data_IF_915529571620
#
_entry.id   IF_915529571620
#
_cell.length_a   1.000
_cell.length_b   1.000
_cell.length_c   1.000
_cell.angle_alpha   90.00
_cell.angle_beta   90.00
_cell.angle_gamma   90.00
#
_symmetry.space_group_name_H-M   'P 1'
#
loop_
_entity.id
_entity.type
_entity.pdbx_description
1 polymer ?
#
# COMPACT_ATOMS: atom_id res chain seq x y z
N UNK A 1 -13.18 1.88 5.75
CA UNK A 1 -12.23 2.87 5.27
C UNK A 1 -12.07 3.03 3.61
N UNK A 2 -12.70 4.26 2.98
CA UNK A 2 -11.84 3.93 1.47
C UNK A 2 -10.95 3.96 1.01
N UNK A 3 -10.49 2.96 0.26
CA UNK A 3 -8.97 2.73 0.27
C UNK A 3 -8.83 3.06 -1.15
N UNK A 4 -8.09 3.66 -1.94
CA UNK A 4 -7.52 3.98 -3.48
C UNK A 4 -6.02 3.48 -3.27
N UNK A 5 -5.55 2.90 -4.71
CA UNK A 5 -4.64 1.81 -4.35
C UNK A 5 -3.82 2.01 -6.15
N UNK A 6 -2.99 2.27 -6.08
CA UNK A 6 -2.22 2.45 -7.56
C UNK A 6 -1.89 1.07 -8.02
N UNK A 7 -2.69 0.88 -9.14
CA UNK A 7 -2.14 -0.11 -9.51
C UNK A 7 -1.40 -0.70 -10.82
N UNK A 8 -0.57 -1.73 -11.14
CA UNK A 8 -0.03 -2.11 -12.69
C UNK A 8 0.21 -3.31 -12.75
N UNK A 9 -0.03 -3.60 -14.01
CA UNK A 9 0.39 -5.13 -14.26
C UNK A 9 1.27 -4.76 -15.78
N UNK A 10 2.40 -4.78 -16.04
CA UNK A 10 3.13 -4.38 -16.83
C UNK A 10 2.81 -5.83 -18.08
N UNK A 11 2.47 -6.66 -17.63
CA UNK A 11 1.82 -7.79 -18.58
C UNK A 11 0.56 -7.63 -19.44
N UNK A 12 -0.54 -6.66 -18.60
CA UNK A 12 -1.77 -6.09 -19.19
C UNK A 12 -1.72 -5.33 -19.28
N UNK A 13 -1.56 -4.07 -18.81
CA UNK A 13 -1.42 -2.78 -18.17
C UNK A 13 -0.96 -1.64 -19.16
N UNK A 14 -1.25 -0.71 -20.16
CA UNK A 14 -0.49 0.43 -20.95
C UNK A 14 0.08 1.50 -19.69
N UNK A 15 -0.76 1.87 -18.76
CA UNK A 15 -0.75 2.90 -17.92
C UNK A 15 -1.09 2.53 -16.50
N UNK A 16 -0.21 2.54 -15.40
CA UNK A 16 -1.01 2.47 -14.22
C UNK A 16 -2.13 3.20 -13.60
N UNK A 17 -3.49 2.64 -13.16
CA UNK A 17 -5.10 3.45 -12.75
C UNK A 17 -4.64 3.26 -11.04
N UNK A 18 -6.36 3.92 -10.41
CA UNK A 18 -6.37 3.59 -9.28
C UNK A 18 -7.63 2.36 -9.11
N UNK A 19 -7.38 1.43 -8.16
CA UNK A 19 -8.51 0.87 -7.66
C UNK A 19 -9.15 1.64 -6.53
N UNK A 20 -10.37 1.33 -6.24
CA UNK A 20 -10.53 1.59 -4.88
C UNK A 20 -11.49 0.43 -4.19
N UNK A 21 -11.03 0.38 -3.02
CA UNK A 21 -11.34 -0.86 -1.56
C UNK A 21 -12.14 -0.39 -0.50
N UNK A 22 -13.42 -1.11 -0.28
CA UNK A 22 -13.76 -0.63 1.28
C UNK A 22 -12.97 -2.03 1.81
N UNK A 23 -12.28 -1.21 2.93
CA UNK A 23 -11.87 -1.61 4.25
C UNK A 23 -12.67 -1.81 5.81
N UNK A 24 -13.07 -2.53 6.46
CA UNK A 24 -13.39 -2.61 8.01
C UNK A 24 -12.58 -2.23 9.03
N UNK A 25 -11.49 -1.19 8.44
CA UNK A 25 -10.89 -0.47 9.37
C UNK A 25 -11.42 -0.74 11.26
N UNK A 26 -10.83 -1.38 12.31
CA UNK A 26 -11.48 -1.03 13.14
C UNK A 26 -11.01 -0.05 13.70
N UNK A 27 -12.15 0.74 15.06
CA UNK A 27 -11.47 1.84 15.51
C UNK A 27 -11.10 1.80 16.64
N UNK A 28 -11.03 0.52 17.59
CA UNK A 28 -10.39 0.63 18.87
C UNK A 28 -8.99 -0.34 18.80
N UNK A 29 -8.60 -0.56 17.21
CA UNK A 29 -7.11 -1.17 17.06
C UNK A 29 -6.77 -0.12 16.10
N UNK A 30 -5.31 -0.23 16.25
CA UNK A 30 -4.81 0.58 15.80
C UNK A 30 -4.17 0.01 14.39
N UNK A 31 -4.61 0.03 13.25
CA UNK A 31 -4.52 -0.90 11.95
C UNK A 31 -3.37 0.35 11.39
N UNK A 32 -2.47 -0.14 10.84
CA UNK A 32 -1.19 0.29 9.92
C UNK A 32 -1.43 0.64 8.59
N UNK A 33 -1.44 0.77 7.67
CA UNK A 33 -1.65 1.16 6.02
C UNK A 33 -0.88 -0.04 5.65
N UNK A 34 0.21 -1.23 6.52
CA UNK A 34 0.42 -2.49 6.32
C UNK A 34 -0.64 -3.31 6.62
N UNK A 35 -1.42 -3.34 7.59
CA UNK A 35 -2.63 -4.38 7.61
C UNK A 35 -3.54 -3.99 6.97
N UNK A 36 -3.72 -2.80 6.36
CA UNK A 36 -5.10 -2.35 5.53
C UNK A 36 -4.53 -3.11 3.95
N UNK A 37 -3.67 -3.42 3.73
CA UNK A 37 -3.19 -3.78 2.47
C UNK A 37 -2.87 -5.29 2.76
N UNK A 38 -2.45 -6.12 3.97
CA UNK A 38 -2.78 -6.95 4.17
C UNK A 38 -4.69 -7.50 3.87
N UNK A 39 -5.11 -7.14 4.93
CA UNK A 39 -6.36 -7.06 4.55
C UNK A 39 -7.49 -7.13 2.91
N UNK A 40 -6.61 -6.83 2.22
CA UNK A 40 -6.99 -6.34 0.87
C UNK A 40 -6.76 -7.60 0.47
N UNK A 41 -5.44 -7.59 0.21
CA UNK A 41 -4.59 -9.11 -0.28
C UNK A 41 -5.31 -10.84 0.33
N UNK A 42 -5.22 -10.69 1.41
CA UNK A 42 -6.17 -12.04 2.21
C UNK A 42 -7.58 -11.98 1.89
N UNK A 43 -8.47 -11.27 1.63
CA UNK A 43 -10.17 -10.99 1.89
C UNK A 43 -10.64 -9.95 0.48
N UNK A 44 -10.19 -9.32 -0.20
CA UNK A 44 -10.66 -8.35 -1.00
C UNK A 44 -9.88 -9.17 -2.77
N UNK A 45 -8.80 -8.86 -2.68
CA UNK A 45 -8.38 -8.78 -3.81
C UNK A 45 -6.52 -9.43 -3.90
N UNK A 46 -6.56 -10.84 -4.14
CA UNK A 46 -5.34 -11.64 -4.08
C UNK A 46 -3.92 -11.44 -4.85
N UNK A 47 -4.43 -10.27 -5.50
CA UNK A 47 -3.54 -10.46 -6.79
C UNK A 47 -2.69 -8.89 -6.49
N UNK A 48 -3.09 -8.22 -5.65
CA UNK A 48 -2.25 -7.01 -5.51
C UNK A 48 -0.87 -6.99 -5.09
N UNK A 49 0.50 -6.40 -5.48
CA UNK A 49 1.78 -6.37 -5.18
C UNK A 49 2.14 -5.35 -4.23
N UNK A 50 2.46 -5.94 -3.14
CA UNK A 50 3.31 -4.45 -2.15
C UNK A 50 4.73 -5.26 -1.34
N UNK A 51 5.68 -4.75 -1.29
CA UNK A 51 6.79 -5.09 0.09
C UNK A 51 6.01 -5.34 0.98
N UNK A 52 6.35 -6.77 1.85
CA UNK A 52 5.47 -7.28 2.87
C UNK A 52 6.63 -7.13 3.70
N UNK A 53 6.07 -7.17 5.40
CA UNK A 53 6.85 -6.65 6.66
C UNK A 53 7.61 -7.96 7.03
N UNK A 54 7.68 -9.18 6.47
CA UNK A 54 8.60 -9.98 6.63
C UNK A 54 10.04 -9.33 6.84
N UNK A 55 10.26 -8.30 5.87
CA UNK A 55 11.81 -7.45 6.34
C UNK A 55 12.43 -7.36 7.47
N UNK A 56 11.33 -6.72 8.25
CA UNK A 56 11.31 -5.99 9.90
C UNK A 56 10.40 -5.48 10.69
N UNK A 57 9.37 -5.62 10.23
CA UNK A 57 7.98 -4.84 11.27
C UNK A 57 8.73 -3.42 12.18
N UNK A 58 9.78 -3.22 12.18
CA UNK A 58 10.53 -1.79 13.10
C UNK A 58 10.77 -1.11 12.37
N UNK A 59 10.87 -0.62 10.53
CA UNK A 59 11.08 0.51 10.19
C UNK A 59 12.66 0.75 9.47
N UNK A 60 13.36 -0.42 10.27
CA UNK A 60 14.53 -0.42 9.34
C UNK A 60 14.78 -1.03 8.50
N UNK A 61 14.50 -1.37 7.50
CA UNK A 61 14.55 -2.05 6.43
C UNK A 61 14.11 -0.87 5.64
N UNK A 62 13.43 -0.28 5.79
CA UNK A 62 13.46 1.03 4.59
C UNK A 62 11.85 0.28 3.58
N UNK A 63 12.02 -0.86 3.11
CA UNK A 63 11.59 -1.38 2.24
C UNK A 63 10.31 -1.05 1.80
N UNK A 64 9.05 -0.90 3.08
CA UNK A 64 7.53 -0.77 2.30
C UNK A 64 7.49 0.81 2.88
N UNK A 65 8.51 1.80 2.35
CA UNK A 65 7.92 3.07 1.95
C UNK A 65 7.07 3.35 0.99
N UNK A 66 5.43 3.62 0.75
CA UNK A 66 4.96 3.85 0.07
C UNK A 66 4.78 5.85 0.12
N UNK A 67 3.78 6.10 -0.90
CA UNK A 67 3.56 7.78 -0.25
C UNK A 67 1.63 7.15 0.09
N UNK A 68 1.49 7.32 1.25
CA UNK A 68 0.47 7.50 1.69
C UNK A 68 -0.13 9.52 1.46
N UNK A 69 -1.42 9.66 1.05
CA UNK A 69 -2.20 10.60 0.84
C UNK A 69 -0.80 11.56 0.45
N UNK A 70 -0.45 11.12 -0.88
CA UNK A 70 0.50 12.31 -1.60
C UNK A 70 2.03 12.17 -0.66
N UNK A 71 2.41 11.45 0.22
CA UNK A 71 3.46 11.91 1.42
C UNK A 71 4.37 10.46 1.70
N UNK A 72 5.59 10.72 1.57
CA UNK A 72 5.95 9.39 1.50
C UNK A 72 6.26 8.66 2.83
N UNK A 73 5.77 7.84 3.21
CA UNK A 73 5.57 7.03 4.73
C UNK A 73 6.18 5.23 5.08
N UNK A 74 6.31 4.73 5.77
CA UNK A 74 6.60 3.54 5.63
C UNK A 74 5.18 2.99 5.95
N UNK A 75 4.98 2.08 5.47
CA UNK A 75 3.43 1.19 5.62
C UNK A 75 3.37 0.83 6.85
N UNK A 76 4.23 0.37 7.20
CA UNK A 76 4.12 -0.51 8.54
C UNK A 76 4.51 0.21 9.68
N UNK A 77 4.46 1.66 9.77
CA UNK A 77 4.70 2.25 10.94
C UNK A 77 3.46 3.60 11.32
N UNK A 78 2.65 4.01 9.85
CA UNK A 78 1.46 4.79 9.31
C UNK A 78 0.79 4.18 9.66
N UNK A 79 -0.10 4.94 10.97
CA UNK A 79 -1.29 4.45 11.20
C UNK A 79 -2.55 4.98 10.41
N UNK A 80 -3.15 3.74 9.99
CA UNK A 80 -4.53 3.87 9.09
C UNK A 80 -5.12 4.83 9.54
N UNK A 81 -5.61 4.29 11.05
CA UNK A 81 -7.15 5.08 11.83
C UNK A 81 -6.76 7.05 11.74
N UNK A 82 -5.50 7.42 11.85
CA UNK A 82 -5.13 8.63 11.85
C UNK A 82 -6.40 9.27 10.30
N UNK A 83 -6.51 8.67 9.33
CA UNK A 83 -7.10 8.93 8.13
C UNK A 83 -8.80 8.22 8.07
N UNK A 84 -9.55 9.16 7.35
CA UNK A 84 -10.70 9.41 7.06
C UNK A 84 -10.72 8.41 5.56
N UNK A 85 -10.03 8.34 4.12
CA UNK A 85 -9.48 7.87 3.32
C UNK A 85 -7.95 7.91 3.16
N UNK A 86 -7.56 6.56 2.48
CA UNK A 86 -5.97 6.47 2.09
C UNK A 86 -6.53 6.54 0.35
N UNK A 87 -4.97 6.99 -0.13
CA UNK A 87 -4.73 7.02 -1.26
C UNK A 87 -3.19 6.79 -1.33
N UNK A 88 -3.07 5.19 -2.05
CA UNK A 88 -1.58 4.87 -1.67
C UNK A 88 -1.18 4.53 -2.78
N UNK A 89 0.02 5.09 -3.20
CA UNK A 89 0.55 5.48 -4.16
C UNK A 89 2.44 4.67 -4.28
N UNK A 90 2.69 4.04 -5.32
CA UNK A 90 4.14 3.62 -5.42
C UNK A 90 5.36 4.70 -4.74
N UNK A 91 6.36 4.44 -4.32
CA UNK A 91 7.38 5.47 -3.92
C UNK A 91 7.69 6.31 -4.86
N UNK A 92 7.57 5.78 -6.49
CA UNK A 92 8.17 5.87 -7.78
C UNK A 92 7.47 5.34 -8.70
N UNK A 93 6.25 6.37 -9.27
CA UNK A 93 5.58 6.09 -10.23
C UNK A 93 6.29 6.01 -11.52
N UNK A 94 7.81 5.99 -11.36
CA UNK A 94 8.75 6.08 -12.92
C UNK A 94 9.47 4.58 -12.80
N UNK A 95 9.25 4.26 -11.54
CA UNK A 95 9.78 2.74 -11.26
C UNK A 95 9.27 1.64 -10.81
N UNK A 96 8.02 1.67 -10.70
CA UNK A 96 7.17 0.34 -10.69
C UNK A 96 7.60 -0.81 -11.67
N UNK A 97 7.62 -1.68 -10.36
CA UNK A 97 7.45 -3.17 -11.59
C UNK A 97 5.96 -3.85 -11.13
N UNK A 98 5.14 -3.45 -10.38
CA UNK A 98 3.91 -3.94 -10.25
C UNK A 98 3.67 -3.47 -9.06
N UNK A 99 1.86 -2.45 -9.23
CA UNK A 99 1.10 -2.33 -7.77
C UNK A 99 2.35 -1.26 -7.69
N UNK A 100 2.62 -1.31 -6.19
CA UNK A 100 2.92 -0.52 -4.97
C UNK A 100 4.62 -0.89 -4.77
N UNK A 101 5.09 -2.42 -5.86
CA UNK A 101 6.68 -2.88 -5.56
C UNK A 101 7.07 -1.42 -6.98
N UNK A 102 8.22 -0.90 -6.18
CA UNK A 102 9.35 -0.37 -7.56
C UNK A 102 10.45 -0.92 -7.20
N UNK A 103 11.49 -0.72 -7.99
CA UNK A 103 12.59 -0.70 -8.47
C UNK A 103 13.20 -0.21 -7.51
N UNK A 104 14.56 -0.69 -6.04
CA UNK A 104 15.61 0.09 -5.56
C UNK A 104 16.58 0.61 -6.16
N UNK A 105 16.95 1.94 -6.74
CA UNK A 105 17.92 1.88 -6.93
C UNK A 105 19.62 0.95 -6.26
#
# INVERSE_FOLDING_TARGET
>A
MKVKVYRFDPSKDETGYFDEYEVPVPKDVNWTVMDVLDYILLNIDSSISYFKHSACYHGICGRCVLRVNGKPKLACLCIANEYDELVLEPRSKKNVVKDLVTKVP
#
